data_IF_988907053003
#
_entry.id   IF_988907053003
#
_cell.length_a   1.000
_cell.length_b   1.000
_cell.length_c   1.000
_cell.angle_alpha   90.00
_cell.angle_beta   90.00
_cell.angle_gamma   90.00
#
_symmetry.space_group_name_H-M   'P 1'
#
loop_
_entity.id
_entity.type
_entity.pdbx_description
1 polymer ?
#
# COMPACT_ATOMS: atom_id res chain seq x y z
N UNK A 1 -9.16 -20.69 -30.11
CA UNK A 1 -8.17 -20.70 -28.85
C UNK A 1 -7.31 -21.09 -28.31
N UNK A 2 -6.42 -21.79 -29.24
CA UNK A 2 -4.95 -22.22 -29.18
C UNK A 2 -3.95 -21.07 -29.41
N UNK A 3 -4.63 -20.20 -30.43
CA UNK A 3 -3.49 -19.03 -30.59
C UNK A 3 -3.88 -18.47 -29.38
N UNK A 4 -4.94 -18.00 -27.89
CA UNK A 4 -4.88 -16.95 -27.01
C UNK A 4 -3.74 -17.64 -26.18
N UNK A 5 -3.82 -19.17 -26.29
CA UNK A 5 -2.84 -19.77 -25.44
C UNK A 5 -1.35 -19.89 -25.30
N UNK A 6 -0.72 -19.72 -26.36
CA UNK A 6 -0.10 -19.17 -27.05
C UNK A 6 0.83 -17.94 -26.37
N UNK A 7 0.00 -16.63 -26.47
CA UNK A 7 0.41 -15.15 -25.90
C UNK A 7 0.48 -15.14 -24.33
N UNK A 8 -0.78 -15.63 -24.20
CA UNK A 8 -0.53 -15.82 -22.47
C UNK A 8 0.30 -15.78 -21.64
N UNK A 9 1.55 -16.85 -21.36
CA UNK A 9 2.94 -16.71 -20.85
C UNK A 9 3.84 -14.96 -21.19
N UNK A 10 3.32 -14.47 -22.17
CA UNK A 10 4.52 -13.22 -22.67
C UNK A 10 3.32 -12.02 -22.13
N UNK A 11 2.39 -12.10 -22.11
CA UNK A 11 1.38 -11.54 -21.64
C UNK A 11 1.53 -11.37 -20.12
N UNK A 12 2.03 -12.47 -19.30
CA UNK A 12 2.09 -12.41 -17.97
C UNK A 12 3.46 -12.37 -17.68
N UNK A 13 4.73 -12.57 -18.29
CA UNK A 13 5.80 -11.53 -18.23
C UNK A 13 5.88 -10.45 -18.24
N UNK A 14 5.07 -10.26 -19.48
CA UNK A 14 4.79 -8.53 -19.43
C UNK A 14 4.40 -8.02 -18.08
N UNK A 15 3.70 -8.41 -17.85
CA UNK A 15 2.58 -8.04 -16.20
C UNK A 15 3.59 -7.78 -15.36
N UNK A 16 4.21 -9.27 -14.98
CA UNK A 16 5.16 -9.70 -14.22
C UNK A 16 6.31 -8.19 -13.97
N UNK A 17 6.75 -8.53 -14.92
CA UNK A 17 8.23 -7.19 -15.55
C UNK A 17 7.65 -5.48 -14.95
N UNK A 18 6.59 -5.39 -15.59
CA UNK A 18 5.82 -4.44 -15.18
C UNK A 18 5.87 -4.16 -13.89
N UNK A 19 4.99 -4.91 -12.86
CA UNK A 19 5.02 -4.76 -11.70
C UNK A 19 5.84 -5.15 -11.07
N UNK A 20 7.03 -5.69 -11.23
CA UNK A 20 8.68 -5.40 -10.96
C UNK A 20 9.15 -4.12 -11.00
N UNK A 21 8.91 -3.30 -11.86
CA UNK A 21 9.39 -2.28 -11.82
C UNK A 21 8.98 -1.01 -11.28
N UNK A 22 7.43 -1.36 -10.98
CA UNK A 22 6.30 -0.59 -11.06
C UNK A 22 6.86 -0.89 -8.93
N UNK A 23 7.11 -1.73 -8.61
CA UNK A 23 7.47 -2.21 -7.26
C UNK A 23 8.63 -1.36 -6.68
N UNK A 24 9.67 -1.15 -7.60
CA UNK A 24 11.29 -0.34 -7.43
C UNK A 24 10.68 1.13 -7.10
N UNK A 25 9.27 1.64 -7.53
CA UNK A 25 9.39 3.46 -8.08
C UNK A 25 8.44 4.09 -6.19
N UNK A 26 9.55 4.71 -6.09
CA UNK A 26 9.06 5.52 -4.48
C UNK A 26 7.50 6.15 -4.21
N UNK A 27 7.02 6.94 -5.55
CA UNK A 27 5.96 7.33 -5.56
C UNK A 27 4.59 6.39 -5.32
N UNK A 28 4.87 4.93 -5.71
CA UNK A 28 3.90 4.07 -5.47
C UNK A 28 3.67 3.81 -3.69
N UNK A 29 4.77 3.40 -3.24
CA UNK A 29 5.15 3.54 -1.85
C UNK A 29 4.29 4.26 -1.11
N UNK A 30 4.73 5.45 -1.32
CA UNK A 30 3.84 6.89 -0.80
C UNK A 30 2.60 6.88 -0.87
N UNK A 31 1.77 6.55 -2.05
CA UNK A 31 0.18 6.13 -2.14
C UNK A 31 0.16 5.21 -1.42
N UNK A 32 0.59 3.90 -1.09
CA UNK A 32 0.04 3.10 -0.33
C UNK A 32 0.09 2.65 1.01
N UNK A 33 1.06 3.58 1.16
CA UNK A 33 1.27 3.75 2.78
C UNK A 33 0.65 5.31 3.15
N UNK A 34 0.38 6.44 2.22
CA UNK A 34 -0.74 7.26 2.79
C UNK A 34 -2.40 7.12 2.65
N UNK A 35 -2.38 5.82 1.59
CA UNK A 35 -3.63 5.86 1.65
C UNK A 35 -4.63 4.27 2.40
N UNK A 36 -3.00 3.65 3.07
CA UNK A 36 -3.10 2.71 4.02
C UNK A 36 -3.22 3.17 5.20
N UNK A 37 -2.43 4.16 5.76
CA UNK A 37 -2.81 4.74 6.94
C UNK A 37 -4.29 5.56 7.23
N UNK A 38 -4.36 6.32 5.84
CA UNK A 38 -5.91 6.63 6.09
C UNK A 38 -7.17 5.91 6.37
N UNK A 39 -7.48 4.59 5.19
CA UNK A 39 -7.77 3.68 5.72
C UNK A 39 -8.07 3.13 6.91
N UNK A 40 -6.52 3.14 7.43
CA UNK A 40 -6.62 2.56 9.05
C UNK A 40 -7.37 3.68 9.81
N UNK A 41 -7.16 4.79 9.87
CA UNK A 41 -7.93 6.09 10.60
C UNK A 41 -8.89 6.09 10.27
N UNK A 42 -9.78 5.61 9.24
CA UNK A 42 -11.81 5.36 8.91
C UNK A 42 -12.08 4.33 9.45
N UNK A 43 -11.23 2.60 9.84
CA UNK A 43 -11.42 1.83 10.15
C UNK A 43 -11.20 2.25 11.92
N UNK A 44 -10.26 2.62 12.26
CA UNK A 44 -10.18 2.97 13.77
C UNK A 44 -11.87 4.18 14.02
N UNK A 45 -12.03 4.60 13.42
CA UNK A 45 -13.10 5.88 13.63
C UNK A 45 -13.97 4.52 13.57
N UNK A 46 -14.27 3.80 12.65
CA UNK A 46 -15.46 2.44 13.19
C UNK A 46 -15.65 1.54 13.80
N UNK A 47 -14.25 1.10 14.58
CA UNK A 47 -14.39 0.33 15.66
C UNK A 47 -14.56 1.01 16.54
N UNK A 48 -14.33 2.48 16.98
CA UNK A 48 -14.96 3.20 18.21
C UNK A 48 -16.77 3.16 18.13
N UNK A 49 -17.43 3.19 17.03
CA UNK A 49 -18.31 3.15 16.68
C UNK A 49 -19.58 2.00 17.59
N UNK A 50 -18.46 0.68 17.24
CA UNK A 50 -18.98 -0.40 17.49
C UNK A 50 -18.51 -1.25 18.59
N UNK A 51 -18.12 -0.28 20.07
CA UNK A 51 -16.95 -0.64 21.27
C UNK A 51 -16.50 -1.26 21.24
N UNK A 52 -15.62 -1.58 19.62
CA UNK A 52 -14.16 -2.33 19.66
C UNK A 52 -13.32 -1.62 20.39
N UNK A 53 -13.03 -1.62 21.59
CA UNK A 53 -11.74 -0.84 21.87
C UNK A 53 -10.34 -1.02 21.56
N UNK A 54 -10.46 -2.41 21.61
CA UNK A 54 -8.77 -3.16 21.16
C UNK A 54 -8.51 -3.08 19.51
N UNK A 55 -9.46 -3.24 18.71
CA UNK A 55 -9.58 -2.77 17.40
C UNK A 55 -9.14 -1.44 17.47
N UNK A 56 -9.74 -0.58 17.82
CA UNK A 56 -9.69 0.44 17.55
C UNK A 56 -7.92 1.21 18.02
N UNK A 57 -7.24 0.38 19.15
CA UNK A 57 -6.18 0.60 19.57
C UNK A 57 -5.03 0.04 18.67
N UNK A 58 -4.86 -1.06 18.21
CA UNK A 58 -4.47 -1.61 17.11
C UNK A 58 -4.42 -1.28 15.76
N UNK A 59 -5.86 -0.18 15.17
CA UNK A 59 -5.50 0.63 14.16
C UNK A 59 -4.68 1.73 14.21
N UNK A 60 -4.62 2.15 15.21
CA UNK A 60 -3.81 3.75 15.83
C UNK A 60 -2.66 3.42 15.78
N UNK A 61 -1.93 2.38 16.60
CA UNK A 61 -0.82 1.90 16.63
C UNK A 61 -0.54 1.27 14.85
N UNK A 62 -1.63 1.04 14.33
CA UNK A 62 -1.16 0.38 12.56
C UNK A 62 -0.88 1.91 11.47
N UNK A 63 -1.78 2.63 11.66
CA UNK A 63 -1.71 4.25 11.42
C UNK A 63 -0.77 5.01 11.60
N UNK A 64 -0.42 5.16 12.94
CA UNK A 64 1.27 5.89 12.67
C UNK A 64 2.24 5.20 12.73
N UNK A 65 2.55 3.94 12.78
CA UNK A 65 3.60 2.68 12.04
C UNK A 65 3.52 3.12 10.48
N UNK A 66 2.21 3.19 9.49
CA UNK A 66 2.41 3.64 8.32
C UNK A 66 2.51 5.01 8.13
N UNK A 67 2.31 5.83 8.53
CA UNK A 67 2.44 7.31 8.51
C UNK A 67 4.23 7.76 9.06
N UNK A 68 4.34 6.73 9.83
CA UNK A 68 6.14 6.80 10.17
C UNK A 68 7.19 6.75 8.95
N UNK A 69 6.53 5.62 8.24
CA UNK A 69 7.52 5.13 7.35
C UNK A 69 7.00 6.14 5.95
N UNK A 70 5.56 6.26 5.62
CA UNK A 70 5.85 7.40 4.58
C UNK A 70 6.67 8.32 4.95
N UNK A 71 6.53 9.30 6.05
CA UNK A 71 7.10 9.88 5.98
C UNK A 71 8.86 10.11 6.23
N UNK A 72 9.22 8.90 6.29
CA UNK A 72 10.88 8.73 6.39
C UNK A 72 11.16 8.87 4.92
N UNK A 73 10.50 7.89 4.05
CA UNK A 73 10.22 8.03 2.38
C UNK A 73 10.66 9.50 1.89
N UNK A 74 9.41 9.96 2.14
CA UNK A 74 9.29 11.37 1.96
C UNK A 74 10.72 12.50 2.41
N UNK A 75 11.02 12.16 3.41
CA UNK A 75 12.10 12.57 4.22
C UNK A 75 13.78 12.39 3.43
N UNK A 76 13.64 11.46 2.78
CA UNK A 76 14.74 10.85 2.09
C UNK A 76 14.48 11.41 0.86
N UNK A 77 13.35 12.25 0.27
CA UNK A 77 13.32 12.79 -0.93
C UNK A 77 13.97 14.02 -1.08
N UNK A 78 14.15 14.72 -0.01
CA UNK A 78 14.48 16.51 -0.29
C UNK A 78 15.68 16.31 0.21
N UNK A 79 16.96 15.35 0.02
CA UNK A 79 17.98 14.86 -0.02
C UNK A 79 19.06 14.98 -1.07
N UNK A 80 18.17 14.94 -2.30
CA UNK A 80 18.89 14.73 -3.57
C UNK A 80 18.02 15.64 -4.78
#
# INVERSE_FOLDING_TARGET
MEVLEHYLPMIYLGLGLLALWLIQQRWLWLMVLGLGGLASCFAMLASIIHFQILAALGLFVLMVVLWSIGWKILEDSDYV
#
